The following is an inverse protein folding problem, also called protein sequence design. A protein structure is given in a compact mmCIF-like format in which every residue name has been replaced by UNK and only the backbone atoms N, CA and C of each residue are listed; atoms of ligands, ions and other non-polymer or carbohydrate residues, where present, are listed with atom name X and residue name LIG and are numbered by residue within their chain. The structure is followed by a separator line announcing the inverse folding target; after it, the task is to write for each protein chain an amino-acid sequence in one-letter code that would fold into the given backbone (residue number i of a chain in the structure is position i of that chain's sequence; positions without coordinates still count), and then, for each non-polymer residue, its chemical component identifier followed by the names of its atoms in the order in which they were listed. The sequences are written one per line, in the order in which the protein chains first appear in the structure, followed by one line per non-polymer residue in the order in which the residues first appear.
data_IF_254924716207
#
_entry.id   IF_254924716207
#
_cell.length_a   1.000
_cell.length_b   1.000
_cell.length_c   1.000
_cell.angle_alpha   90.00
_cell.angle_beta   90.00
_cell.angle_gamma   90.00
#
_symmetry.space_group_name_H-M   'P 1'
#
loop_
_entity.id
_entity.type
_entity.pdbx_description
1 polymer ?
#
# COMPACT_ATOMS: atom_id res chain seq x y z
N UNK A 1 -0.76 -19.51 -7.36
CA UNK A 1 -0.66 -20.53 -5.48
C UNK A 1 0.80 -19.08 -5.23
N UNK A 2 0.08 -18.81 -3.51
CA UNK A 2 1.22 -17.52 -2.78
C UNK A 2 2.46 -18.79 -2.78
N UNK A 3 3.85 -18.05 -3.03
CA UNK A 3 5.29 -18.95 -2.48
C UNK A 3 4.98 -19.47 -0.57
N UNK A 4 5.69 -20.06 -0.23
CA UNK A 4 5.35 -20.95 1.27
C UNK A 4 6.24 -19.99 2.06
N UNK A 5 5.59 -20.41 3.40
CA UNK A 5 6.18 -19.04 4.27
C UNK A 5 7.33 -19.53 4.74
N UNK A 6 8.06 -18.45 4.92
CA UNK A 6 9.63 -18.33 5.75
C UNK A 6 9.05 -19.50 6.99
N UNK A 7 10.46 -20.00 7.15
CA UNK A 7 11.12 -20.54 8.52
C UNK A 7 10.82 -20.29 9.74
N UNK A 8 10.15 -20.71 10.55
CA UNK A 8 9.61 -20.20 11.95
C UNK A 8 10.46 -19.27 12.70
N UNK A 9 12.12 -19.72 12.57
CA UNK A 9 12.77 -18.50 12.80
C UNK A 9 12.97 -17.13 12.39
N UNK A 10 12.86 -17.50 10.83
CA UNK A 10 12.89 -16.35 9.86
C UNK A 10 11.54 -15.34 10.36
N UNK A 11 10.57 -15.87 10.51
CA UNK A 11 9.61 -15.23 11.36
C UNK A 11 9.64 -14.57 12.52
N UNK A 12 10.13 -15.54 13.46
CA UNK A 12 10.67 -14.91 15.01
C UNK A 12 10.86 -13.95 14.79
N UNK A 13 12.74 -14.22 13.97
CA UNK A 13 13.01 -12.85 13.46
C UNK A 13 12.78 -11.22 12.88
N UNK A 14 11.46 -11.70 12.38
CA UNK A 14 10.76 -10.61 11.45
C UNK A 14 9.97 -9.87 12.67
N UNK A 15 8.95 -10.80 13.70
CA UNK A 15 8.45 -10.25 14.46
C UNK A 15 9.21 -9.88 16.11
N UNK A 16 10.50 -10.16 16.13
CA UNK A 16 11.06 -9.55 17.46
C UNK A 16 12.15 -8.33 16.61
N UNK A 17 12.25 -7.88 15.95
CA UNK A 17 12.55 -6.57 14.80
C UNK A 17 11.45 -5.51 15.05
N UNK A 18 10.33 -6.17 14.75
CA UNK A 18 8.87 -5.29 14.61
C UNK A 18 8.94 -4.87 16.14
N UNK A 19 8.79 -6.14 17.15
CA UNK A 19 8.38 -5.79 18.45
C UNK A 19 9.32 -4.95 19.05
N UNK A 20 10.65 -5.22 18.87
CA UNK A 20 11.96 -3.63 18.87
C UNK A 20 11.68 -2.37 19.00
N UNK A 21 10.97 -2.64 17.64
CA UNK A 21 10.86 -0.84 16.87
C UNK A 21 9.55 -0.36 17.19
N UNK A 22 8.71 -0.91 18.09
CA UNK A 22 7.31 -0.85 18.78
C UNK A 22 6.45 -0.92 17.43
N UNK A 23 6.56 -1.57 16.48
CA UNK A 23 5.63 -1.71 15.39
C UNK A 23 4.99 -2.91 15.37
N UNK A 24 3.91 -2.74 16.26
CA UNK A 24 2.55 -4.12 16.80
C UNK A 24 1.90 -4.02 15.44
N UNK A 25 0.96 -2.93 14.78
CA UNK A 25 0.06 -2.93 14.35
C UNK A 25 0.64 -1.77 12.76
N UNK A 26 0.65 -2.21 11.39
CA UNK A 26 0.95 -1.22 10.54
C UNK A 26 0.17 -1.45 9.18
N UNK A 27 0.09 0.21 8.69
CA UNK A 27 -1.17 0.43 8.02
C UNK A 27 -0.27 0.38 6.43
N UNK A 28 -0.82 -0.37 5.82
CA UNK A 28 -0.07 -0.43 4.01
C UNK A 28 -1.34 0.22 3.62
N UNK A 29 -0.69 1.29 2.53
CA UNK A 29 -1.48 1.72 1.82
C UNK A 29 -0.73 1.60 0.38
N UNK A 30 -2.03 1.01 -0.86
CA UNK A 30 -1.64 1.30 -2.03
C UNK A 30 -3.07 0.88 -2.95
N UNK A 31 -2.55 1.56 -4.20
CA UNK A 31 -3.83 1.79 -5.24
C UNK A 31 -4.50 0.88 -5.13
N UNK A 32 -4.52 -0.47 -5.06
CA UNK A 32 -5.10 -1.92 -5.50
C UNK A 32 -4.45 -2.68 -4.62
N UNK A 33 -5.20 -3.68 -4.54
CA UNK A 33 -5.18 -5.29 -4.14
C UNK A 33 -5.26 -6.39 -4.99
N UNK A 34 -4.79 -7.55 -4.34
CA UNK A 34 -4.57 -8.73 -5.36
C UNK A 34 -6.39 -9.09 -6.40
N UNK A 35 -7.33 -8.54 -5.40
CA UNK A 35 -8.49 -9.01 -5.96
C UNK A 35 -8.55 -7.18 -7.46
N UNK A 36 -8.36 -6.27 -7.60
CA UNK A 36 -8.09 -5.70 -8.76
C UNK A 36 -7.92 -6.91 -9.71
N UNK A 37 -9.00 -6.31 -10.93
CA UNK A 37 -8.38 -6.69 -12.33
C UNK A 37 -7.55 -6.43 -13.11
N UNK A 38 -6.84 -5.74 -12.32
CA UNK A 38 -5.46 -5.14 -13.18
C UNK A 38 -4.06 -5.18 -11.89
N UNK A 39 -4.43 -6.00 -11.13
CA UNK A 39 -3.51 -6.55 -10.08
C UNK A 39 -2.06 -7.27 -10.82
N UNK A 40 -0.99 -6.71 -10.73
CA UNK A 40 -0.09 -6.60 -11.15
C UNK A 40 0.76 -7.56 -9.87
N UNK A 41 2.88 -7.12 -10.44
CA UNK A 41 3.65 -7.60 -9.85
C UNK A 41 3.61 -6.73 -8.07
N UNK A 42 3.55 -5.51 -7.95
CA UNK A 42 3.50 -4.64 -7.20
C UNK A 42 2.20 -5.01 -6.08
N UNK A 43 1.33 -5.12 -6.37
CA UNK A 43 0.20 -6.10 -5.35
C UNK A 43 0.12 -7.45 -5.07
N UNK A 44 1.08 -8.34 -5.87
CA UNK A 44 1.77 -9.89 -5.43
C UNK A 44 2.52 -9.18 -4.04
N UNK A 45 3.57 -8.53 -4.53
CA UNK A 45 4.65 -8.40 -3.60
C UNK A 45 3.74 -7.42 -2.02
N UNK A 46 3.27 -6.83 -2.01
CA UNK A 46 2.43 -5.92 -0.87
C UNK A 46 1.28 -7.14 -0.68
N UNK A 47 0.95 -7.95 -0.98
CA UNK A 47 0.26 -9.15 -0.55
C UNK A 47 1.34 -9.81 0.70
N UNK A 48 2.50 -10.47 -0.66
CA UNK A 48 3.66 -11.49 0.27
C UNK A 48 4.46 -10.55 1.74
N UNK A 49 4.52 -9.28 1.29
CA UNK A 49 5.01 -8.40 2.85
C UNK A 49 3.98 -8.97 4.02
N UNK A 50 2.98 -8.31 3.71
CA UNK A 50 1.41 -8.14 4.44
C UNK A 50 1.54 -9.54 4.83
N UNK A 51 1.31 -10.59 4.53
CA UNK A 51 1.16 -11.97 4.62
C UNK A 51 2.84 -12.14 5.84
N UNK A 52 3.68 -12.24 5.56
CA UNK A 52 4.63 -12.41 5.98
C UNK A 52 4.60 -11.56 7.50
N UNK A 53 4.40 -10.70 7.39
CA UNK A 53 4.19 -9.65 8.92
C UNK A 53 3.27 -10.24 9.19
N UNK A 54 1.76 -10.38 9.19
CA UNK A 54 1.34 -11.25 9.81
C UNK A 54 1.82 -12.54 10.03
N UNK A 55 1.71 -13.26 9.94
CA UNK A 55 2.67 -14.63 10.26
C UNK A 55 3.78 -14.83 11.27
N UNK A 56 4.16 -13.32 11.09
CA UNK A 56 5.03 -12.77 12.43
C UNK A 56 4.52 -12.31 13.83
N UNK A 57 3.48 -12.14 13.69
CA UNK A 57 2.62 -11.58 14.56
C UNK A 57 2.16 -10.21 14.37
N UNK A 58 2.66 -9.44 13.74
CA UNK A 58 2.19 -8.00 13.22
C UNK A 58 1.02 -7.98 12.71
N UNK A 59 -0.24 -7.24 13.30
CA UNK A 59 -1.32 -6.83 12.99
C UNK A 59 -1.78 -5.57 11.68
N UNK A 60 -1.66 -6.24 10.06
CA UNK A 60 -1.67 -5.42 9.17
C UNK A 60 -3.34 -5.67 8.93
N UNK A 61 -3.02 -3.62 8.64
CA UNK A 61 -4.07 -3.68 7.76
C UNK A 61 -4.21 -2.77 6.25
N UNK A 62 -4.63 -3.23 5.59
CA UNK A 62 -4.34 -3.09 3.97
C UNK A 62 -5.58 -2.15 3.32
N UNK A 63 -5.22 -0.77 2.94
CA UNK A 63 -6.06 0.16 2.75
C UNK A 63 -5.70 -0.03 0.92
N UNK A 64 -6.79 -0.04 0.28
CA UNK A 64 -7.08 0.02 -0.99
C UNK A 64 -8.48 0.56 -1.83
N UNK A 65 -7.98 0.99 -3.40
CA UNK A 65 -9.44 1.37 -4.02
C UNK A 65 -10.27 -0.36 -3.60
N UNK A 66 -11.58 0.01 -4.69
CA UNK A 66 -12.38 -0.63 -4.52
C UNK A 66 -11.92 -2.12 -6.10
N UNK A 67 -12.33 -3.18 -5.15
CA UNK A 67 -12.47 -4.09 -6.59
C UNK A 67 -13.22 -4.61 -6.61
N UNK A 68 -14.23 -4.35 -8.36
CA UNK A 68 -15.19 -4.81 -8.41
C UNK A 68 -16.02 -6.53 -8.07
N UNK A 69 -17.02 -6.78 -7.50
CA UNK A 69 -17.10 -8.15 -6.84
C UNK A 69 -17.21 -8.23 -5.81
N UNK A 70 -15.91 -8.08 -5.22
CA UNK A 70 -15.32 -7.99 -4.04
C UNK A 70 -15.89 -7.17 -2.22
N UNK A 71 -15.84 -7.82 -1.22
CA UNK A 71 -16.30 -7.26 -0.25
C UNK A 71 -15.39 -5.87 0.37
N UNK A 72 -16.14 -4.95 0.77
CA UNK A 72 -15.37 -3.99 1.39
C UNK A 72 -14.61 -3.71 2.35
N UNK A 73 -14.62 -4.91 3.00
CA UNK A 73 -13.40 -5.90 4.05
C UNK A 73 -13.72 -7.03 4.24
N UNK A 74 -12.54 -7.31 4.15
CA UNK A 74 -12.03 -8.88 4.56
C UNK A 74 -10.38 -9.87 5.18
N UNK A 75 -10.61 -10.26 5.82
CA UNK A 75 -8.98 -11.02 6.09
C UNK A 75 -8.79 -11.88 5.09
N UNK A 76 -7.54 -11.80 4.92
CA UNK A 76 -6.33 -12.56 3.72
C UNK A 76 -5.10 -12.78 4.38
N UNK A 77 -5.09 -14.22 4.60
CA UNK A 77 -3.70 -14.73 5.22
C UNK A 77 -3.49 -14.04 6.46
N UNK A 78 -4.05 -14.14 7.43
CA UNK A 78 -3.96 -13.26 8.67
C UNK A 78 -3.34 -11.58 8.65
N UNK A 79 -4.31 -10.98 7.68
CA UNK A 79 -4.23 -9.27 7.40
C UNK A 79 -5.65 -9.04 6.71
N UNK A 80 -5.89 -7.91 7.28
CA UNK A 80 -7.17 -7.19 6.71
C UNK A 80 -6.82 -5.87 6.07
N UNK A 81 -8.38 -6.54 5.09
CA UNK A 81 -7.89 -5.66 3.39
C UNK A 81 -9.35 -4.77 3.55
N UNK A 82 -8.92 -3.40 3.46
CA UNK A 82 -10.10 -2.10 3.16
C UNK A 82 -10.06 -1.53 2.11
N UNK A 83 -11.30 -2.24 1.41
CA UNK A 83 -11.63 -1.63 0.28
C UNK A 83 -12.87 -0.78 -0.20
N UNK A 84 -12.32 0.26 -0.12
CA UNK A 84 -13.20 1.78 -0.63
C UNK A 84 -12.69 2.77 -1.54
N UNK A 85 -13.66 3.73 -1.85
CA UNK A 85 -13.49 4.61 -2.70
C UNK A 85 -13.22 3.99 -4.33
N UNK A 86 -13.06 4.58 -5.29
CA UNK A 86 -12.70 4.44 -6.49
C UNK A 86 -11.31 4.80 -6.77
N UNK A 87 -10.91 4.63 -7.83
CA UNK A 87 -9.78 4.39 -8.31
C UNK A 87 -8.66 5.98 -7.96
N UNK A 88 -9.38 7.06 -8.18
CA UNK A 88 -8.74 8.22 -8.06
C UNK A 88 -8.73 8.45 -6.53
N UNK A 89 -10.25 8.35 -5.89
CA UNK A 89 -10.73 8.28 -4.47
C UNK A 89 -9.81 8.25 -3.76
N UNK A 90 -9.28 7.12 -3.59
CA UNK A 90 -8.67 6.05 -2.81
C UNK A 90 -7.69 6.85 -2.07
N UNK A 91 -6.59 7.59 -2.90
CA UNK A 91 -5.34 8.34 -2.12
C UNK A 91 -6.24 9.75 -1.00
N UNK A 92 -6.76 10.62 -1.70
CA UNK A 92 -7.19 11.61 -0.27
C UNK A 92 -8.44 10.93 0.71
N UNK A 93 -9.43 10.05 0.41
CA UNK A 93 -10.12 9.08 1.51
C UNK A 93 -9.00 8.16 2.22
N UNK A 94 -8.39 7.72 1.78
CA UNK A 94 -7.09 7.12 2.81
C UNK A 94 -6.31 7.46 3.76
N UNK A 95 -5.86 9.30 3.28
CA UNK A 95 -5.04 9.86 3.70
C UNK A 95 -6.24 10.40 4.99
N UNK A 96 -7.56 10.81 4.92
CA UNK A 96 -8.15 11.44 5.85
C UNK A 96 -8.88 10.33 6.42
N UNK A 97 -8.89 8.88 6.01
CA UNK A 97 -9.40 8.06 7.30
C UNK A 97 -8.45 7.50 8.35
N UNK A 98 -7.17 7.85 7.62
CA UNK A 98 -5.47 7.46 8.93
C UNK A 98 -5.85 8.92 9.28
N UNK A 99 -5.89 9.44 9.03
CA UNK A 99 -5.83 11.67 10.08
C UNK A 99 -7.38 11.22 10.87
N UNK A 100 -8.22 10.31 10.92
CA UNK A 100 -9.24 10.72 11.43
C UNK A 100 -8.95 9.10 12.54
N UNK A 101 -8.48 8.29 11.75
CA UNK A 101 -8.28 6.96 12.90
C UNK A 101 -9.19 6.13 12.70
N UNK A 102 -9.74 6.29 11.37
CA UNK A 102 -11.13 4.86 10.59
C UNK A 102 -10.66 3.78 10.28
N UNK A 103 -9.41 4.07 10.16
CA UNK A 103 -8.80 2.24 10.19
C UNK A 103 -8.21 1.76 11.64
N UNK A 104 -8.25 2.68 12.52
CA UNK A 104 -7.70 2.29 13.28
C UNK A 104 -6.45 2.78 14.39
N UNK A 105 -5.77 2.19 14.88
CA UNK A 105 -4.30 2.98 15.21
C UNK A 105 -3.69 2.39 14.93
N UNK A 106 -2.37 3.16 14.94
CA UNK A 106 -1.31 2.36 13.46
C UNK A 106 0.21 2.81 14.41
N UNK A 107 0.78 1.94 14.45
CA UNK A 107 2.53 1.80 14.90
C UNK A 107 3.52 2.54 13.76
N UNK A 108 2.85 2.37 12.27
CA UNK A 108 3.74 2.34 11.26
C UNK A 108 2.90 2.57 9.97
N UNK A 109 3.38 2.90 9.25
CA UNK A 109 2.90 3.47 7.72
C UNK A 109 3.88 2.67 6.18
N UNK A 110 3.43 1.73 5.85
CA UNK A 110 3.85 1.48 4.60
C UNK A 110 2.79 1.95 2.97
N UNK A 111 3.90 2.90 2.52
CA UNK A 111 2.93 3.11 1.43
C UNK A 111 3.63 2.43 0.29
N UNK A 112 2.56 1.98 -0.83
CA UNK A 112 3.07 1.33 -2.32
C UNK A 112 3.32 2.37 -3.32
N UNK A 113 3.86 3.14 -3.41
CA UNK A 113 4.07 3.77 -4.97
C UNK A 113 3.79 2.86 -6.05
N UNK A 114 2.87 2.82 -6.75
CA UNK A 114 2.83 2.26 -7.79
C UNK A 114 2.17 3.45 -8.84
N UNK A 115 2.31 4.46 -9.48
CA UNK A 115 2.06 5.21 -10.52
C UNK A 115 1.50 6.46 -9.43
N UNK A 116 0.97 6.94 -9.04
CA UNK A 116 0.46 8.26 -7.74
C UNK A 116 0.75 7.62 -6.07
N UNK A 117 1.27 8.42 -5.85
CA UNK A 117 1.49 8.73 -4.14
C UNK A 117 0.44 8.79 -3.47
N UNK A 118 0.22 8.37 -2.25
CA UNK A 118 -0.24 9.01 -1.13
C UNK A 118 -0.05 10.22 -0.88
N UNK A 119 1.09 10.47 -0.85
CA UNK A 119 2.04 11.84 0.01
C UNK A 119 2.18 11.92 1.22
N UNK A 120 2.21 10.45 2.04
CA UNK A 120 2.23 10.17 3.39
C UNK A 120 3.09 11.22 4.03
N UNK A 121 4.30 11.67 3.34
CA UNK A 121 5.23 12.41 4.25
C UNK A 121 4.59 14.06 4.57
N UNK A 122 3.69 14.13 3.74
CA UNK A 122 2.79 15.43 4.26
C UNK A 122 2.06 15.51 5.42
N UNK A 123 1.39 14.36 5.61
CA UNK A 123 0.05 14.49 6.64
C UNK A 123 0.42 13.32 7.41
N UNK A 124 1.12 11.67 7.61
CA UNK A 124 1.31 11.19 8.82
C UNK A 124 2.93 11.13 9.85
N UNK A 125 2.66 11.49 10.83
CA UNK A 125 3.25 11.96 11.85
C UNK A 125 4.60 10.73 12.02
N UNK A 126 4.10 9.82 12.05
CA UNK A 126 4.50 8.21 12.81
C UNK A 126 5.67 8.11 11.68
N UNK A 127 6.36 6.96 12.04
CA UNK A 127 7.11 5.80 11.21
C UNK A 127 6.61 5.45 9.96
N UNK A 128 7.47 5.69 8.54
CA UNK A 128 6.67 5.52 7.65
C UNK A 128 7.72 4.60 6.50
N UNK A 129 7.28 4.34 5.79
CA UNK A 129 8.35 3.50 4.63
C UNK A 129 7.31 3.73 3.37
N UNK A 130 8.04 4.16 2.40
CA UNK A 130 7.42 4.28 0.60
C UNK A 130 8.42 3.52 -0.15
N UNK A 131 7.32 2.78 -0.67
CA UNK A 131 8.17 1.46 -1.51
C UNK A 131 7.37 1.30 -2.73
N UNK A 132 8.19 2.05 -3.66
CA UNK A 132 8.36 2.19 -5.02
C UNK A 132 8.87 1.05 -6.16
N UNK A 133 7.95 0.96 -6.70
CA UNK A 133 8.21 -0.11 -7.56
C UNK A 133 8.30 0.44 -9.14
N UNK A 134 7.53 1.22 -9.51
CA UNK A 134 8.27 2.06 -10.57
C UNK A 134 8.14 3.24 -10.95
N UNK A 135 9.21 3.94 -11.40
CA UNK A 135 9.05 5.20 -11.82
C UNK A 135 8.78 5.63 -13.47
N UNK A 136 7.38 5.91 -13.19
CA UNK A 136 6.68 5.79 -14.53
C UNK A 136 6.77 7.46 -15.16
N UNK A 137 8.36 8.09 -15.07
CA UNK A 137 8.51 9.43 -15.69
C UNK A 137 8.03 9.27 -17.23
N UNK A 138 8.56 8.33 -17.90
CA UNK A 138 8.86 7.90 -19.34
C UNK A 138 7.03 7.49 -20.16
N UNK A 139 6.71 6.89 -18.96
CA UNK A 139 5.18 6.24 -19.00
C UNK A 139 4.17 7.52 -19.61
N UNK A 140 4.21 8.81 -18.52
CA UNK A 140 3.46 9.80 -18.49
C UNK A 140 3.33 10.49 -20.12
N UNK A 141 4.15 10.19 -20.77
CA UNK A 141 4.48 11.13 -21.92
C UNK A 141 3.95 10.40 -22.88
N UNK A 142 3.90 9.09 -22.78
CA UNK A 142 3.47 7.85 -23.59
C UNK A 142 1.81 7.73 -23.57
N UNK A 143 1.59 7.74 -22.33
CA UNK A 143 -0.07 7.60 -22.09
C UNK A 143 -0.81 8.93 -22.28
N UNK A 144 -0.02 9.82 -21.40
CA UNK A 144 -0.87 11.17 -21.68
C UNK A 144 -0.17 12.49 -22.50
N UNK A 145 0.89 12.27 -22.83
CA UNK A 145 1.67 13.32 -23.96
C UNK A 145 0.61 13.89 -25.02
N UNK A 146 0.28 12.91 -26.08
CA UNK A 146 -1.07 13.34 -26.82
C UNK A 146 -2.19 14.12 -26.46
N UNK A 147 -2.98 13.49 -25.44
CA UNK A 147 -4.09 13.76 -25.05
C UNK A 147 -4.22 15.25 -23.95
N UNK A 148 -3.30 14.75 -23.20
CA UNK A 148 -2.98 15.90 -21.88
C UNK A 148 -1.59 16.32 -21.67
N UNK A 149 -0.64 17.00 -22.01
CA UNK A 149 0.60 16.86 -22.29
C UNK A 149 0.93 17.87 -20.76
N UNK A 150 0.28 19.18 -20.25
CA UNK A 150 0.00 19.08 -19.11
C UNK A 150 0.01 18.15 -18.16
N UNK A 151 -1.25 17.32 -18.03
CA UNK A 151 -0.71 16.27 -17.38
C UNK A 151 0.42 15.66 -16.97
N UNK A 152 0.59 15.08 -18.56
CA UNK A 152 1.99 14.29 -18.32
C UNK A 152 3.57 14.83 -17.71
N UNK A 153 3.37 16.22 -17.93
CA UNK A 153 4.88 16.97 -17.46
C UNK A 153 4.64 17.18 -15.79
N UNK A 154 3.04 17.18 -15.24
CA UNK A 154 2.84 17.19 -13.81
C UNK A 154 3.46 15.85 -13.26
N UNK A 155 2.85 15.25 -13.71
CA UNK A 155 3.80 13.50 -13.29
C UNK A 155 4.86 12.95 -13.12
N UNK A 156 5.58 13.46 -14.69
CA UNK A 156 7.15 13.42 -14.95
C UNK A 156 7.57 14.54 -13.40
N UNK A 157 7.25 15.41 -13.00
CA UNK A 157 7.96 16.32 -12.38
C UNK A 157 7.49 16.14 -10.75
N UNK A 158 6.22 15.27 -10.25
CA UNK A 158 6.03 14.68 -9.09
C UNK A 158 7.28 13.63 -9.22
N UNK A 159 7.37 12.84 -10.10
CA UNK A 159 8.36 11.84 -9.91
C UNK A 159 10.15 12.33 -9.86
N UNK A 160 10.67 13.02 -10.34
CA UNK A 160 11.36 13.58 -10.38
C UNK A 160 12.35 14.04 -9.23
N UNK A 161 11.26 14.58 -8.58
CA UNK A 161 11.06 14.84 -6.95
C UNK A 161 11.32 14.52 -5.77
#
# INVERSE_FOLDING_TARGET
MSAPLPSSDALAKIGDLAAGAGLRRVHLLSWRDLEDVEAGGSEVHAAEVARHWAAAGVDVTWRSSFASGHPSVAMRDGYRVIRRAGRYLVFPRAALAELTGRHGPSDGLLEIWNGMPFFSPLWYRGPRVVMLHHVHAEMWQMVLGNDNPTLAKVGDTIERR
#
